data_IF_449778831890
#
_entry.id   IF_449778831890
#
_cell.length_a   1.000
_cell.length_b   1.000
_cell.length_c   1.000
_cell.angle_alpha   90.00
_cell.angle_beta   90.00
_cell.angle_gamma   90.00
#
_symmetry.space_group_name_H-M   'P 1'
#
loop_
_entity.id
_entity.type
_entity.pdbx_description
1 polymer ?
#
# COMPACT_ATOMS: atom_id res chain seq x y z
N UNK A 1 -8.19 -5.01 7.42
CA UNK A 1 -7.19 -5.83 7.79
C UNK A 1 -6.57 -5.92 6.63
N UNK A 2 -4.95 -6.41 6.84
CA UNK A 2 -3.97 -6.89 6.18
C UNK A 2 -4.30 -7.92 4.99
N UNK A 3 -4.70 -7.37 3.65
CA UNK A 3 -4.55 -8.69 2.39
C UNK A 3 -3.08 -8.39 1.57
N UNK A 4 -3.69 -9.74 0.86
CA UNK A 4 -2.26 -10.19 -0.02
C UNK A 4 -3.03 -10.07 -1.42
N UNK A 5 -3.66 -9.12 -1.68
CA UNK A 5 -4.09 -8.74 -2.65
C UNK A 5 -2.79 -8.66 -4.02
N UNK A 6 -2.45 -9.41 -4.74
CA UNK A 6 -1.38 -9.93 -6.15
C UNK A 6 -1.03 -9.13 -7.11
N UNK A 7 -0.42 -7.95 -7.28
CA UNK A 7 0.09 -7.38 -8.72
C UNK A 7 0.30 -8.74 -9.57
N UNK A 8 0.21 -8.74 -10.86
CA UNK A 8 1.08 -9.40 -11.55
C UNK A 8 2.13 -8.48 -12.11
N UNK A 9 2.04 -7.09 -11.81
CA UNK A 9 3.21 -6.01 -12.64
C UNK A 9 4.17 -6.23 -11.69
N UNK A 10 4.29 -6.88 -10.84
CA UNK A 10 5.68 -6.59 -9.17
C UNK A 10 6.87 -7.16 -9.77
N UNK A 11 8.01 -6.61 -9.89
CA UNK A 11 8.97 -7.26 -10.01
C UNK A 11 9.77 -8.10 -9.30
N UNK A 12 9.18 -8.15 -7.90
CA UNK A 12 9.80 -9.41 -6.95
C UNK A 12 8.39 -9.52 -6.13
N UNK A 13 8.43 -10.56 -5.37
CA UNK A 13 8.05 -10.92 -4.42
C UNK A 13 8.30 -11.50 -3.67
N UNK A 14 8.06 -11.14 -2.03
CA UNK A 14 9.04 -11.92 -0.78
C UNK A 14 8.03 -11.76 0.22
N UNK A 15 7.70 -12.92 1.40
CA UNK A 15 7.19 -12.68 2.59
C UNK A 15 7.85 -12.45 3.43
N UNK A 16 7.62 -11.17 4.95
CA UNK A 16 8.13 -10.85 5.57
C UNK A 16 7.06 -10.72 7.01
N UNK A 17 7.38 -11.05 8.23
CA UNK A 17 6.65 -10.90 9.03
C UNK A 17 5.91 -9.84 9.59
N UNK A 18 4.55 -9.11 9.32
CA UNK A 18 4.28 -8.40 9.77
C UNK A 18 3.25 -8.02 11.10
N UNK A 19 3.20 -7.79 11.72
CA UNK A 19 2.34 -7.77 13.42
C UNK A 19 2.26 -9.34 13.41
N UNK A 20 3.14 -9.92 13.21
CA UNK A 20 3.06 -11.36 13.71
C UNK A 20 3.01 -12.20 12.59
N UNK A 21 2.52 -11.93 11.39
CA UNK A 21 1.74 -12.52 10.30
C UNK A 21 2.63 -12.54 9.08
N UNK A 22 2.70 -13.45 8.66
CA UNK A 22 3.89 -13.81 7.50
C UNK A 22 2.90 -12.71 6.36
N UNK A 23 2.98 -11.96 5.61
CA UNK A 23 2.28 -11.07 4.89
C UNK A 23 3.29 -10.77 3.55
N UNK A 24 2.72 -10.87 2.15
CA UNK A 24 3.47 -10.65 0.67
C UNK A 24 3.58 -9.12 1.00
N UNK A 25 4.85 -8.84 0.32
CA UNK A 25 5.55 -7.20 0.22
C UNK A 25 5.66 -7.66 -1.54
N UNK A 26 5.15 -6.66 -2.24
CA UNK A 26 5.28 -6.51 -3.55
C UNK A 26 6.67 -5.18 -4.00
N UNK A 27 7.33 -5.88 -4.61
CA UNK A 27 8.25 -4.67 -4.77
C UNK A 27 7.50 -4.03 -7.25
N UNK A 28 7.12 -2.64 -6.02
CA UNK A 28 6.09 -2.52 -7.29
C UNK A 28 7.72 -0.50 -8.11
N UNK A 29 7.29 -0.67 -9.56
CA UNK A 29 8.07 0.06 -9.88
C UNK A 29 6.82 1.05 -10.69
N UNK A 30 7.20 2.22 -10.32
CA UNK A 30 6.48 3.49 -11.04
C UNK A 30 7.39 3.53 -12.75
N UNK A 31 6.31 4.74 -13.71
CA UNK A 31 6.79 4.83 -14.23
C UNK A 31 8.32 6.01 -14.56
N UNK A 32 8.26 6.56 -13.66
CA UNK A 32 9.80 6.78 -13.05
C UNK A 32 10.43 6.22 -12.36
N UNK A 33 11.78 5.33 -12.58
CA UNK A 33 12.27 4.23 -12.25
C UNK A 33 12.44 4.14 -10.59
N UNK A 34 11.33 4.16 -10.16
CA UNK A 34 11.46 4.03 -8.69
C UNK A 34 10.71 3.08 -7.97
N UNK A 35 10.99 2.36 -6.95
CA UNK A 35 10.73 0.89 -6.25
C UNK A 35 10.10 1.05 -5.08
N UNK A 36 9.02 0.77 -4.86
CA UNK A 36 8.47 0.74 -3.44
C UNK A 36 7.96 -0.43 -3.24
N UNK A 37 8.18 -0.89 -1.77
CA UNK A 37 8.13 -1.99 -0.90
C UNK A 37 6.59 -1.98 -0.67
N UNK A 38 5.57 -2.71 -1.98
CA UNK A 38 4.02 -2.72 -0.95
C UNK A 38 3.22 -3.72 -0.37
N UNK A 39 2.75 -3.50 0.47
CA UNK A 39 1.92 -4.31 0.75
C UNK A 39 0.47 -3.80 0.88
N UNK A 40 -0.77 -4.60 0.81
CA UNK A 40 -2.11 -4.68 0.61
C UNK A 40 -3.06 -4.60 2.10
N UNK A 41 -4.08 -3.46 2.52
CA UNK A 41 -5.06 -3.85 3.10
C UNK A 41 -6.53 -3.74 2.58
N UNK A 42 -7.63 -3.91 3.37
CA UNK A 42 -8.74 -3.93 2.79
C UNK A 42 -9.31 -1.82 2.90
N UNK A 43 -8.69 -1.56 3.70
CA UNK A 43 -8.51 -0.21 4.41
C UNK A 43 -7.93 0.43 5.39
N UNK A 44 -7.65 1.65 4.89
CA UNK A 44 -6.86 2.33 5.75
C UNK A 44 -7.11 3.91 6.06
N UNK A 45 -6.76 4.63 7.10
CA UNK A 45 -7.59 5.75 7.39
C UNK A 45 -6.26 7.25 6.65
N UNK A 46 -6.45 7.15 5.55
CA UNK A 46 -6.10 8.03 4.46
C UNK A 46 -6.38 9.41 3.71
N UNK A 47 -6.55 10.12 3.16
CA UNK A 47 -7.22 11.19 2.62
C UNK A 47 -6.55 10.40 1.02
N UNK A 48 -7.59 10.96 0.13
CA UNK A 48 -7.63 10.94 -1.55
C UNK A 48 -7.02 12.08 -1.83
N UNK A 49 -6.21 11.98 -2.71
CA UNK A 49 -5.42 13.16 -3.65
C UNK A 49 -5.84 13.11 -4.70
N UNK A 50 -6.55 13.67 -5.36
CA UNK A 50 -7.19 13.92 -7.02
C UNK A 50 -7.89 12.94 -7.25
N UNK A 51 -7.92 12.81 -8.29
CA UNK A 51 -9.09 11.63 -9.22
C UNK A 51 -8.68 10.59 -9.53
N UNK A 52 -9.04 9.30 -9.34
CA UNK A 52 -8.90 7.94 -10.08
C UNK A 52 -8.04 8.01 -11.57
N UNK A 53 -7.03 7.35 -11.72
CA UNK A 53 -6.47 6.98 -12.96
C UNK A 53 -6.10 5.69 -13.24
N UNK A 54 -6.84 5.37 -14.35
CA UNK A 54 -6.36 4.08 -14.67
C UNK A 54 -5.13 3.25 -15.82
N UNK A 55 -4.25 4.60 -16.15
CA UNK A 55 -3.14 4.52 -16.50
C UNK A 55 -1.88 4.25 -15.53
N UNK A 56 -0.96 3.33 -16.17
CA UNK A 56 0.26 2.41 -15.46
C UNK A 56 -0.43 2.11 -13.95
N UNK A 57 -1.65 1.29 -14.03
CA UNK A 57 -1.87 0.71 -12.88
C UNK A 57 -1.29 -0.83 -12.84
N UNK A 58 -0.65 -0.92 -11.24
CA UNK A 58 0.12 -2.25 -10.87
C UNK A 58 -1.12 -3.54 -11.11
N UNK A 59 -2.50 -2.87 -10.40
CA UNK A 59 -3.26 -3.78 -10.34
C UNK A 59 -4.36 -3.79 -11.56
N UNK A 60 -4.39 -4.83 -12.64
CA UNK A 60 -5.27 -4.65 -13.76
C UNK A 60 -6.72 -4.64 -13.67
N UNK A 61 -7.73 -3.95 -14.40
CA UNK A 61 -8.85 -3.68 -13.39
C UNK A 61 -9.04 -2.47 -12.81
N UNK A 62 -8.22 -2.29 -11.86
CA UNK A 62 -8.18 -1.13 -11.16
C UNK A 62 -7.68 0.34 -11.19
N UNK A 63 -8.03 1.28 -11.29
CA UNK A 63 -7.89 2.58 -11.06
C UNK A 63 -7.26 3.16 -10.07
N UNK A 64 -6.27 3.48 -9.42
CA UNK A 64 -5.79 4.13 -8.22
C UNK A 64 -5.41 5.65 -8.11
N UNK A 65 -5.65 5.98 -7.31
CA UNK A 65 -5.95 7.27 -6.31
C UNK A 65 -4.24 7.36 -5.39
N UNK A 66 -3.81 8.71 -5.79
CA UNK A 66 -3.02 8.86 -4.54
C UNK A 66 -3.08 8.91 -3.05
N UNK A 67 -2.87 8.86 -1.72
CA UNK A 67 -3.27 8.58 -0.96
C UNK A 67 -1.94 9.18 0.55
N UNK A 68 -2.39 10.10 1.07
CA UNK A 68 -1.91 10.72 2.36
C UNK A 68 -2.00 10.91 3.38
N UNK A 69 -1.58 10.38 4.55
CA UNK A 69 -1.84 10.93 5.97
C UNK A 69 -2.59 12.31 5.85
N UNK A 70 -3.61 11.90 6.90
CA UNK A 70 -4.46 13.33 6.96
C UNK A 70 -3.78 14.01 7.50
N UNK A 71 -2.94 13.83 8.48
CA UNK A 71 -1.85 14.64 9.73
C UNK A 71 -0.98 15.19 8.93
N UNK A 72 -0.22 14.60 8.41
CA UNK A 72 1.14 15.24 8.51
C UNK A 72 1.25 15.60 6.62
N UNK A 73 -0.06 14.79 5.44
CA UNK A 73 -0.08 15.24 4.25
C UNK A 73 1.48 14.26 3.62
N UNK A 74 2.16 13.13 4.47
CA UNK A 74 2.78 12.84 3.70
C UNK A 74 2.38 11.55 3.03
N UNK A 75 2.49 10.89 1.35
CA UNK A 75 2.48 9.96 0.75
C UNK A 75 2.53 8.98 1.46
N UNK A 76 1.43 7.78 1.40
CA UNK A 76 1.62 6.72 2.23
C UNK A 76 1.41 5.66 1.50
N UNK A 77 0.53 5.76 -0.04
CA UNK A 77 0.74 5.28 -0.79
C UNK A 77 -0.83 5.06 -1.79
N UNK A 78 -1.37 4.16 -2.53
CA UNK A 78 -2.42 4.62 -2.99
C UNK A 78 -3.70 3.57 -2.75
N UNK A 79 -4.88 4.00 -2.98
CA UNK A 79 -6.06 3.58 -2.90
C UNK A 79 -6.82 2.94 -4.85
N UNK A 80 -7.16 1.69 -4.73
CA UNK A 80 -7.32 0.87 -5.94
C UNK A 80 -8.84 0.55 -6.11
N UNK A 81 -9.61 1.24 -6.56
CA UNK A 81 -10.95 1.00 -6.95
C UNK A 81 -11.01 0.12 -8.42
N UNK A 82 -12.40 0.02 -8.55
CA UNK A 82 -12.98 -0.29 -9.81
C UNK A 82 -13.09 0.30 -10.59
N UNK A 83 -12.25 -0.19 -11.98
CA UNK A 83 -12.09 1.11 -12.84
C UNK A 83 -13.46 1.53 -13.54
N UNK A 84 -14.71 0.56 -14.01
CA UNK A 84 -15.65 0.60 -14.14
C UNK A 84 -17.11 -0.16 -13.92
N UNK A 85 -17.97 0.52 -13.60
CA UNK A 85 -19.58 0.23 -12.67
C UNK A 85 -19.62 -1.30 -13.05
N UNK A 86 -20.05 -1.90 -14.26
CA UNK A 86 -20.70 -3.37 -14.69
C UNK A 86 -19.86 -4.54 -14.11
N UNK A 87 -18.73 -4.50 -13.27
CA UNK A 87 -17.90 -6.03 -12.84
C UNK A 87 -18.30 -5.70 -11.23
N UNK A 88 -19.40 -6.70 -10.84
CA UNK A 88 -20.02 -7.03 -9.84
C UNK A 88 -19.52 -7.41 -8.59
N UNK A 89 -18.06 -7.40 -8.93
CA UNK A 89 -16.97 -8.26 -8.58
C UNK A 89 -15.36 -7.28 -7.70
N UNK A 90 -15.45 -6.50 -8.29
CA UNK A 90 -13.73 -5.80 -7.90
C UNK A 90 -13.69 -5.23 -6.41
N UNK A 91 -13.54 -5.78 -5.31
CA UNK A 91 -13.09 -5.25 -4.08
C UNK A 91 -12.32 -4.05 -4.28
N UNK A 92 -12.43 -3.17 -3.52
CA UNK A 92 -11.41 -1.96 -3.97
C UNK A 92 -10.40 -2.39 -2.45
N UNK A 93 -9.30 -1.86 -2.50
CA UNK A 93 -8.54 -1.80 -1.14
C UNK A 93 -7.54 -0.85 -1.31
N UNK A 94 -6.04 -0.66 -0.18
CA UNK A 94 -5.38 0.32 -0.63
C UNK A 94 -4.18 -0.90 -0.65
N UNK A 95 -2.78 -0.18 -1.64
CA UNK A 95 -1.49 -0.10 -1.10
C UNK A 95 -0.98 0.58 -0.58
N UNK A 96 0.18 0.22 0.63
CA UNK A 96 0.52 0.87 1.80
C UNK A 96 1.99 0.74 1.00
N UNK A 97 2.70 1.91 1.32
CA UNK A 97 4.01 2.04 1.14
C UNK A 97 5.15 1.33 2.23
N UNK A 98 5.81 0.26 2.49
CA UNK A 98 5.86 -0.46 3.67
C UNK A 98 6.83 0.70 4.37
N UNK A 99 8.40 0.91 4.24
CA UNK A 99 8.91 2.00 4.39
C UNK A 99 8.56 3.08 5.72
N UNK A 100 7.04 2.81 5.02
CA UNK A 100 6.93 4.56 5.28
C UNK A 100 5.86 4.07 6.82
N UNK A 101 5.82 3.09 7.10
CA UNK A 101 4.73 2.26 8.06
C UNK A 101 5.50 2.03 9.61
N UNK A 102 5.03 1.98 10.68
CA UNK A 102 5.52 1.52 11.77
C UNK A 102 4.50 1.00 12.40
N UNK A 103 4.86 0.05 13.14
CA UNK A 103 3.93 -0.67 14.03
C UNK A 103 3.57 -0.09 14.98
N UNK A 104 2.62 -0.52 16.00
CA UNK A 104 2.23 0.42 17.52
C UNK A 104 3.23 -0.06 18.22
N UNK A 105 3.28 -2.01 18.26
CA UNK A 105 4.20 -2.36 18.88
C UNK A 105 5.82 -2.41 18.40
N UNK A 106 5.88 -1.35 17.62
CA UNK A 106 7.50 -0.92 18.10
C UNK A 106 8.14 -0.54 18.92
N UNK A 107 8.49 -1.43 19.78
CA UNK A 107 9.25 -1.31 21.23
C UNK A 107 10.29 -0.51 20.19
N UNK A 108 11.00 0.94 20.33
CA UNK A 108 12.07 1.84 20.08
C UNK A 108 12.96 1.15 21.31
N UNK A 109 13.77 0.48 20.53
CA UNK A 109 15.28 -0.80 21.15
C UNK A 109 15.83 0.55 21.33
N UNK A 110 15.52 1.47 22.29
CA UNK A 110 16.47 2.74 22.76
C UNK A 110 17.40 1.93 23.77
N UNK A 111 18.40 1.29 23.79
CA UNK A 111 19.03 0.37 24.85
C UNK A 111 19.87 1.85 25.66
N UNK A 112 19.49 3.14 25.60
CA UNK A 112 20.38 4.05 26.00
C UNK A 112 19.80 5.36 26.45
N UNK A 113 18.68 5.35 27.02
CA UNK A 113 18.40 6.69 27.29
C UNK A 113 17.54 6.72 28.80
N UNK A 114 17.23 6.28 29.91
CA UNK A 114 17.13 6.57 31.09
C UNK A 114 17.69 7.57 31.88
N UNK A 115 17.37 8.93 31.88
CA UNK A 115 17.59 9.77 32.44
C UNK A 115 17.29 9.78 34.50
#
# INVERSE_FOLDING_TARGET
MLNDVRSPLAMKYYNMTILGKKRLVQVLENPVPRQFNVITADTADLALVGKPYSAETWFPKHEWTACVCPQCHFHMGWYFQSGNIQSKSTKSFVGLILDYLISADCEFLLPWLIF
#
